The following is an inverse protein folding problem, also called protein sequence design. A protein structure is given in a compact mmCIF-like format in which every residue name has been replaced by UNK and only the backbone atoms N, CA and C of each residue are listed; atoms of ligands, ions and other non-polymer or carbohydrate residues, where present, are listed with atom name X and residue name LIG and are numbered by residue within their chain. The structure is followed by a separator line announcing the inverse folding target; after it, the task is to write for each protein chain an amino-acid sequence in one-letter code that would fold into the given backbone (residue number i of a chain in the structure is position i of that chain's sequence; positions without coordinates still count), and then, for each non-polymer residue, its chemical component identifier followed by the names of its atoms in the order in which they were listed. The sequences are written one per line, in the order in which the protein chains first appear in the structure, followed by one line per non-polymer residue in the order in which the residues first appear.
data_IF_477696899602
#
_entry.id   IF_477696899602
#
_cell.length_a   1.000
_cell.length_b   1.000
_cell.length_c   1.000
_cell.angle_alpha   90.00
_cell.angle_beta   90.00
_cell.angle_gamma   90.00
#
_symmetry.space_group_name_H-M   'P 1'
#
loop_
_entity.id
_entity.type
_entity.pdbx_description
1 polymer ?
#
# COMPACT_ATOMS: atom_id res chain seq x y z
N UNK A 1 -4.61 14.37 10.21
CA UNK A 1 -5.01 12.92 9.80
C UNK A 1 -3.67 12.62 8.52
N UNK A 2 -3.19 11.26 9.04
CA UNK A 2 -2.08 10.80 7.85
C UNK A 2 -2.89 10.34 7.03
N UNK A 3 -2.08 10.72 5.78
CA UNK A 3 -2.48 9.23 4.84
C UNK A 3 -1.53 9.06 4.53
N UNK A 4 -1.49 7.89 3.18
CA UNK A 4 -0.55 7.45 3.11
C UNK A 4 -0.26 7.06 1.30
N UNK A 5 0.49 7.18 0.54
CA UNK A 5 0.48 7.13 -0.78
C UNK A 5 1.52 6.01 -1.10
N UNK A 6 1.77 5.48 -2.35
CA UNK A 6 2.77 4.61 -2.95
C UNK A 6 3.84 5.39 -3.47
N UNK A 7 4.72 5.40 -3.14
CA UNK A 7 6.38 5.69 -3.61
C UNK A 7 6.42 5.56 -4.97
N UNK A 8 6.67 6.94 -5.19
CA UNK A 8 6.87 7.06 -6.94
C UNK A 8 8.12 5.91 -7.20
N UNK A 9 8.08 5.38 -8.49
CA UNK A 9 9.03 4.85 -9.03
C UNK A 9 8.82 3.02 -8.41
N UNK A 10 7.79 3.36 -7.67
CA UNK A 10 7.72 1.70 -7.42
C UNK A 10 6.52 1.14 -8.45
N UNK A 11 6.62 0.18 -8.55
CA UNK A 11 5.67 -1.02 -9.31
C UNK A 11 5.07 -2.22 -9.40
N UNK A 12 3.74 -1.94 -9.03
CA UNK A 12 3.62 -3.89 -8.51
C UNK A 12 3.91 -4.66 -9.76
N UNK A 13 4.09 -6.13 -9.77
CA UNK A 13 4.14 -6.58 -11.07
C UNK A 13 3.84 -7.94 -10.62
N UNK A 14 3.03 -8.80 -11.64
CA UNK A 14 2.84 -10.23 -11.48
C UNK A 14 4.11 -11.24 -12.52
N UNK A 15 4.35 -11.92 -11.54
CA UNK A 15 5.10 -12.91 -12.44
C UNK A 15 5.09 -14.58 -11.50
N UNK A 16 4.25 -15.34 -12.50
CA UNK A 16 4.29 -16.47 -12.53
C UNK A 16 3.08 -16.69 -11.36
N UNK A 17 2.34 -16.03 -11.02
CA UNK A 17 1.41 -15.75 -9.85
C UNK A 17 1.91 -15.81 -9.09
N UNK A 18 3.03 -15.01 -8.95
CA UNK A 18 3.37 -14.70 -7.63
C UNK A 18 3.02 -12.60 -7.56
N UNK A 19 3.20 -11.90 -6.67
CA UNK A 19 3.24 -10.45 -6.96
C UNK A 19 4.56 -10.05 -6.29
N UNK A 20 5.06 -8.94 -6.90
CA UNK A 20 6.27 -8.10 -6.15
C UNK A 20 6.39 -6.73 -6.86
N UNK A 21 6.90 -6.37 -5.55
CA UNK A 21 7.15 -4.63 -5.59
C UNK A 21 8.39 -4.59 -6.17
N UNK A 22 8.45 -4.08 -7.19
CA UNK A 22 9.92 -3.48 -7.94
C UNK A 22 9.87 -1.92 -8.11
N UNK A 23 11.54 -1.58 -7.21
CA UNK A 23 11.43 -0.32 -7.10
C UNK A 23 12.59 -0.02 -8.18
N UNK A 24 12.32 1.13 -9.04
CA UNK A 24 13.27 1.91 -10.48
C UNK A 24 13.95 3.08 -9.19
N UNK A 25 15.41 2.88 -10.13
CA UNK A 25 16.32 3.96 -9.75
C UNK A 25 16.49 4.54 -8.20
N UNK A 26 15.45 5.53 -8.29
CA UNK A 26 15.35 7.12 -7.22
C UNK A 26 14.60 6.04 -6.06
N UNK A 27 13.75 5.08 -6.53
CA UNK A 27 12.99 4.79 -5.32
C UNK A 27 13.77 3.41 -4.74
N UNK A 28 14.75 3.06 -5.47
CA UNK A 28 15.79 1.72 -4.27
C UNK A 28 16.66 2.66 -3.31
N UNK A 29 16.78 4.43 -3.08
CA UNK A 29 17.25 4.94 -1.82
C UNK A 29 16.63 4.87 -0.89
N UNK A 30 15.38 4.46 -0.90
CA UNK A 30 14.52 4.17 -0.06
C UNK A 30 13.76 3.08 0.47
N UNK A 31 13.92 2.00 -0.27
CA UNK A 31 13.18 0.52 -0.62
C UNK A 31 14.12 -0.24 -1.50
N UNK A 32 13.63 -1.98 -1.18
CA UNK A 32 14.47 -2.60 -1.52
C UNK A 32 14.13 -2.82 -2.55
N UNK A 33 14.80 -3.66 -3.40
CA UNK A 33 14.81 -3.57 -5.16
C UNK A 33 13.66 -4.26 -5.33
N UNK A 34 13.20 -5.20 -4.71
CA UNK A 34 12.43 -6.49 -4.57
C UNK A 34 11.60 -6.82 -3.49
N UNK A 35 10.42 -6.79 -3.48
CA UNK A 35 9.62 -7.58 -2.72
C UNK A 35 8.94 -8.37 -2.70
N UNK A 36 8.69 -9.55 -2.35
CA UNK A 36 7.65 -10.51 -2.65
C UNK A 36 6.24 -10.04 -1.89
N UNK A 37 4.81 -9.56 -2.27
CA UNK A 37 3.31 -9.59 -1.56
C UNK A 37 2.67 -10.53 -1.69
N UNK A 38 1.92 -10.70 -0.60
CA UNK A 38 0.58 -11.53 -0.80
C UNK A 38 -0.02 -11.10 -2.04
N UNK A 39 -1.33 -11.74 -2.38
CA UNK A 39 -2.13 -11.40 -2.88
C UNK A 39 -3.43 -10.09 -2.43
N UNK A 40 -3.71 -10.43 -1.24
CA UNK A 40 -4.15 -9.21 -0.20
C UNK A 40 -3.49 -8.05 -0.33
N UNK A 41 -2.43 -8.14 -0.46
CA UNK A 41 -1.32 -6.92 -0.13
C UNK A 41 -1.42 -6.31 -1.56
N UNK A 42 -1.62 -7.08 -2.68
CA UNK A 42 -1.60 -6.65 -4.12
C UNK A 42 -2.60 -5.99 -3.86
N UNK A 43 -4.07 -6.64 -3.87
CA UNK A 43 -5.24 -6.01 -3.72
C UNK A 43 -5.28 -4.22 -3.09
N UNK A 44 -4.98 -4.43 -2.03
CA UNK A 44 -4.69 -2.80 -1.42
C UNK A 44 -4.07 -2.36 -2.16
N UNK A 45 -2.55 -2.60 -2.50
CA UNK A 45 -2.21 -1.71 -3.57
C UNK A 45 -2.33 -0.71 -4.75
N UNK A 46 -3.49 -1.67 -5.21
CA UNK A 46 -4.13 -1.18 -6.68
C UNK A 46 -5.03 -0.16 -6.18
N UNK A 47 -5.18 -0.65 -5.49
CA UNK A 47 -6.49 0.44 -4.39
C UNK A 47 -6.03 1.91 -3.68
N UNK A 48 -4.66 1.97 -3.98
CA UNK A 48 -3.83 2.86 -3.56
C UNK A 48 -3.73 4.20 -4.85
N UNK A 49 -4.37 4.85 -5.36
CA UNK A 49 -4.35 5.45 -6.12
C UNK A 49 -3.88 7.14 -6.23
N UNK A 50 -4.18 7.54 -4.45
CA UNK A 50 -3.78 8.92 -4.59
C UNK A 50 -3.71 8.33 -3.06
N UNK A 51 -3.06 9.28 -1.92
CA UNK A 51 -3.32 9.11 -0.65
C UNK A 51 -4.77 9.19 -0.12
N UNK A 52 -4.57 7.98 0.92
CA UNK A 52 -5.75 7.62 1.63
C UNK A 52 -5.26 7.69 3.30
N UNK A 53 -5.90 7.48 4.26
CA UNK A 53 -5.97 7.40 5.57
C UNK A 53 -6.19 6.24 5.70
N UNK A 54 -5.84 5.09 6.75
CA UNK A 54 -6.49 4.04 6.97
C UNK A 54 -7.76 3.72 6.95
N UNK A 55 -8.06 4.58 7.68
CA UNK A 55 -10.26 4.40 7.28
C UNK A 55 -10.70 4.45 5.96
N UNK A 56 -9.99 5.52 5.33
CA UNK A 56 -10.34 5.51 3.86
C UNK A 56 -9.93 4.59 2.76
N UNK A 57 -8.80 4.05 2.98
CA UNK A 57 -8.75 2.89 2.51
C UNK A 57 -9.64 1.70 2.80
N UNK A 58 -9.71 1.10 4.19
CA UNK A 58 -10.62 0.37 4.48
C UNK A 58 -11.90 0.38 3.75
N UNK A 59 -12.35 1.60 4.24
CA UNK A 59 -13.80 1.87 3.57
C UNK A 59 -13.57 1.85 1.98
N UNK A 60 -12.66 1.99 0.75
CA UNK A 60 -12.98 1.91 -0.41
C UNK A 60 -12.91 0.18 -0.32
N UNK A 61 -11.91 0.00 0.34
CA UNK A 61 -11.94 -1.96 0.31
C UNK A 61 -12.67 -2.40 0.81
N UNK A 62 -13.69 -1.87 1.17
CA UNK A 62 -14.78 -2.88 1.89
C UNK A 62 -15.84 -2.76 0.58
N UNK A 63 -15.47 -1.22 0.06
CA UNK A 63 -17.09 -1.13 -1.00
C UNK A 63 -16.51 -2.14 -2.51
N UNK A 64 -15.26 -1.96 -2.65
CA UNK A 64 -14.85 -2.82 -3.75
C UNK A 64 -14.57 -4.34 -3.86
N UNK A 65 -14.29 -4.87 -2.75
CA UNK A 65 -14.20 -5.88 -2.23
C UNK A 65 -15.65 -7.05 -1.92
N UNK A 66 -17.05 -5.69 -1.58
CA UNK A 66 -17.64 -6.79 -0.73
C UNK A 66 -17.59 -6.81 0.65
N UNK A 67 -16.94 -6.65 1.06
CA UNK A 67 -16.40 -7.07 2.73
C UNK A 67 -16.89 -5.89 3.78
N UNK A 68 -16.76 -6.52 4.70
CA UNK A 68 -17.34 -5.81 6.01
C UNK A 68 -16.10 -5.07 6.47
N UNK A 69 -16.08 -3.78 7.08
CA UNK A 69 -14.70 -3.15 7.24
C UNK A 69 -14.42 -3.64 8.42
N UNK A 70 -14.79 -4.26 9.56
CA UNK A 70 -14.06 -4.60 10.38
C UNK A 70 -13.07 -5.98 10.20
N UNK A 71 -13.49 -6.79 9.43
CA UNK A 71 -12.89 -7.32 8.74
C UNK A 71 -11.26 -7.25 7.89
N UNK A 72 -11.36 -5.96 7.81
CA UNK A 72 -10.70 -5.50 6.78
C UNK A 72 -9.62 -4.91 7.54
N UNK A 73 -9.90 -3.90 8.70
CA UNK A 73 -9.25 -2.93 9.22
C UNK A 73 -7.33 -3.50 9.46
N UNK A 74 -7.85 -4.79 10.03
CA UNK A 74 -6.44 -5.33 10.55
C UNK A 74 -5.47 -5.39 9.54
N UNK A 75 -6.02 -6.61 8.36
CA UNK A 75 -5.22 -6.84 7.20
C UNK A 75 -4.70 -5.36 6.53
N UNK A 76 -5.28 -4.38 6.54
CA UNK A 76 -5.13 -3.02 5.96
C UNK A 76 -4.13 -2.59 6.88
N UNK A 77 -4.28 -1.97 8.21
CA UNK A 77 -3.31 -1.84 8.84
C UNK A 77 -1.69 -2.45 8.91
N UNK A 78 -2.01 -3.93 8.93
CA UNK A 78 -0.60 -4.38 8.57
C UNK A 78 0.26 -4.42 7.33
N UNK A 79 -1.02 -3.78 6.51
CA UNK A 79 -0.26 -3.95 5.15
C UNK A 79 0.39 -2.46 5.12
N UNK A 80 -0.17 -1.50 5.51
CA UNK A 80 0.67 -0.17 5.27
C UNK A 80 1.59 0.15 6.06
N UNK A 81 1.73 -0.58 7.22
CA UNK A 81 2.46 -0.56 8.51
C UNK A 81 4.28 -1.40 7.55
N UNK A 82 3.76 -2.47 7.38
CA UNK A 82 4.74 -3.24 6.31
C UNK A 82 5.20 -2.74 5.58
N UNK A 83 4.69 -2.11 4.59
CA UNK A 83 5.12 -1.18 3.29
C UNK A 83 5.51 -0.19 3.91
N UNK A 84 5.06 1.11 4.80
CA UNK A 84 5.23 2.06 5.29
C UNK A 84 6.88 2.25 5.92
N UNK A 85 7.04 0.90 6.86
CA UNK A 85 8.55 1.17 7.20
C UNK A 85 9.29 0.31 6.25
N UNK A 86 9.00 -0.60 4.98
CA UNK A 86 9.47 -0.64 4.37
C UNK A 86 10.35 0.19 3.21
N UNK A 87 9.71 1.34 3.08
CA UNK A 87 9.80 2.56 2.14
C UNK A 87 9.08 2.50 1.27
N UNK A 88 7.97 1.59 0.95
CA UNK A 88 7.14 1.45 -0.10
C UNK A 88 5.94 2.70 -0.03
N UNK A 89 5.51 2.64 0.87
CA UNK A 89 4.46 3.78 1.34
C UNK A 89 5.00 4.92 1.84
N UNK A 90 4.38 6.04 1.76
CA UNK A 90 5.18 7.47 2.37
C UNK A 90 3.70 7.91 3.30
N UNK A 91 3.90 8.32 4.35
CA UNK A 91 2.88 8.81 4.89
C UNK A 91 3.13 10.07 4.82
N UNK A 92 1.46 11.05 5.06
CA UNK A 92 1.85 12.29 4.44
C UNK A 92 0.56 12.97 5.67
N UNK A 93 0.78 13.71 6.31
CA UNK A 93 0.49 14.78 7.42
C UNK A 93 -0.33 15.67 6.95
N UNK A 94 -1.48 15.72 6.50
CA UNK A 94 -2.23 17.19 5.98
C UNK A 94 -2.57 18.14 7.32
N UNK A 95 -2.39 17.87 8.60
CA UNK A 95 -2.28 18.96 9.66
C UNK A 95 -0.99 19.78 9.84
N UNK A 96 -0.35 19.23 8.95
CA UNK A 96 1.32 19.82 9.26
C UNK A 96 1.45 20.76 7.92
N UNK A 97 0.73 22.04 7.72
CA UNK A 97 0.72 22.59 7.19
C UNK A 97 1.57 23.88 7.26
#
# INVERSE_FOLDING_TARGET
MERYVTRPGVVLCSVCGEYLLVAAKEAREHCPYVTQINESAASYWKLLDRPYSIDELTERAAEVFQKEKKDLLLPILLFIRKLEKSGYLIGEDENDA
#
